data_IF_143874024953
#
_entry.id   IF_143874024953
#
_cell.length_a   1.000
_cell.length_b   1.000
_cell.length_c   1.000
_cell.angle_alpha   90.00
_cell.angle_beta   90.00
_cell.angle_gamma   90.00
#
_symmetry.space_group_name_H-M   'P 1'
#
loop_
_entity.id
_entity.type
_entity.pdbx_description
1 polymer ?
#
# COMPACT_ATOMS: atom_id res chain seq x y z
N UNK A 1 -15.66 -23.09 -11.51
CA UNK A 1 -14.54 -21.88 -10.96
C UNK A 1 -15.54 -20.48 -11.42
N UNK A 2 -16.03 -19.87 -11.16
CA UNK A 2 -16.62 -18.83 -11.70
C UNK A 2 -15.21 -17.67 -11.93
N UNK A 3 -15.61 -16.62 -13.02
CA UNK A 3 -14.87 -15.26 -13.24
C UNK A 3 -14.57 -14.50 -11.48
N UNK A 4 -15.71 -14.16 -10.85
CA UNK A 4 -15.73 -14.00 -9.93
C UNK A 4 -14.49 -14.05 -8.94
N UNK A 5 -14.07 -15.52 -8.58
CA UNK A 5 -13.43 -15.70 -7.46
C UNK A 5 -11.54 -15.34 -8.14
N UNK A 6 -11.46 -15.33 -9.49
CA UNK A 6 -10.21 -14.84 -10.04
C UNK A 6 -9.78 -13.56 -9.67
N UNK A 7 -10.91 -12.69 -9.89
CA UNK A 7 -10.58 -11.26 -9.62
C UNK A 7 -10.40 -10.76 -8.31
N UNK A 8 -11.36 -11.14 -6.81
CA UNK A 8 -10.90 -11.23 -5.53
C UNK A 8 -9.66 -11.74 -5.28
N UNK A 9 -9.07 -12.86 -5.58
CA UNK A 9 -7.85 -13.23 -5.54
C UNK A 9 -7.00 -12.32 -5.98
N UNK A 10 -7.31 -11.76 -7.12
CA UNK A 10 -6.19 -10.43 -8.14
C UNK A 10 -5.86 -9.37 -6.50
N UNK A 11 -7.29 -8.92 -6.68
CA UNK A 11 -7.20 -7.85 -5.80
C UNK A 11 -6.64 -7.75 -4.50
N UNK A 12 -7.23 -9.15 -3.80
CA UNK A 12 -6.46 -9.43 -2.40
C UNK A 12 -4.56 -9.61 -2.71
N UNK A 13 -4.19 -10.10 -3.24
CA UNK A 13 -2.78 -9.99 -3.78
C UNK A 13 -2.49 -8.64 -4.31
N UNK A 14 -3.39 -7.83 -4.60
CA UNK A 14 -2.42 -6.40 -4.69
C UNK A 14 -2.48 -5.40 -3.85
N UNK A 15 -3.75 -5.74 -2.56
CA UNK A 15 -3.46 -4.97 -1.49
C UNK A 15 -2.84 -5.73 -0.11
N UNK A 16 -2.34 -6.79 -0.80
CA UNK A 16 -1.57 -7.17 0.34
C UNK A 16 0.15 -7.20 -0.31
N UNK A 17 0.18 -6.72 -1.95
CA UNK A 17 1.30 -6.21 -2.15
C UNK A 17 1.60 -4.78 -1.60
N UNK A 18 0.26 -3.73 -1.68
CA UNK A 18 0.42 -2.71 -1.41
C UNK A 18 0.73 -2.63 -0.12
N UNK A 19 0.50 -3.07 0.96
CA UNK A 19 0.59 -3.40 2.66
C UNK A 19 1.83 -3.73 2.72
N UNK A 20 2.48 -4.91 2.58
CA UNK A 20 3.54 -5.31 2.04
C UNK A 20 4.62 -4.06 1.90
N UNK A 21 4.47 -3.34 0.38
CA UNK A 21 5.75 -2.56 0.21
C UNK A 21 6.20 -1.19 0.85
N UNK A 22 4.90 -0.90 1.83
CA UNK A 22 4.70 0.77 2.12
C UNK A 22 5.39 0.13 3.96
N UNK A 23 4.95 -1.23 4.44
CA UNK A 23 5.52 -1.45 5.55
C UNK A 23 6.78 -1.64 5.90
N UNK A 24 7.36 -2.28 4.39
CA UNK A 24 8.56 -2.68 4.29
C UNK A 24 9.73 -1.37 4.12
N UNK A 25 9.05 -0.45 3.71
CA UNK A 25 9.44 1.06 3.34
C UNK A 25 9.84 1.84 4.50
N UNK A 26 8.73 1.97 5.50
CA UNK A 26 8.58 2.61 6.90
C UNK A 26 9.60 1.81 7.70
N UNK A 27 9.61 0.25 7.85
CA UNK A 27 11.01 -0.53 8.59
C UNK A 27 11.96 -0.06 8.13
N UNK A 28 12.48 0.02 7.18
CA UNK A 28 13.52 0.70 6.67
C UNK A 28 14.05 2.07 6.85
N UNK A 29 13.28 2.89 7.49
CA UNK A 29 13.64 4.28 7.36
C UNK A 29 13.37 4.47 8.83
N UNK A 30 12.34 3.66 9.87
CA UNK A 30 12.72 3.59 11.43
C UNK A 30 12.64 2.56 11.68
N UNK A 31 13.91 2.50 13.15
CA UNK A 31 13.34 1.34 13.70
C UNK A 31 12.19 1.17 14.48
N UNK A 32 11.71 0.00 14.80
CA UNK A 32 10.58 -0.51 15.47
C UNK A 32 10.32 0.04 16.78
N UNK A 33 11.51 0.38 17.42
CA UNK A 33 11.52 1.23 19.11
C UNK A 33 11.18 2.73 18.66
N UNK A 34 11.42 3.22 17.40
CA UNK A 34 10.79 4.50 16.82
C UNK A 34 9.12 4.52 16.94
N UNK A 35 8.56 3.49 16.62
CA UNK A 35 7.25 3.69 16.28
C UNK A 35 6.49 3.15 17.47
N UNK A 36 5.51 4.79 17.39
CA UNK A 36 4.80 3.96 18.61
C UNK A 36 3.15 3.89 18.56
N UNK A 37 3.17 3.85 17.39
CA UNK A 37 1.87 3.41 16.56
C UNK A 37 1.76 3.29 15.50
N UNK A 38 1.12 2.00 14.70
CA UNK A 38 1.47 2.36 13.18
C UNK A 38 0.25 1.27 12.43
N UNK A 39 -0.11 1.60 11.70
CA UNK A 39 -1.53 1.40 11.11
C UNK A 39 -1.56 1.81 9.30
N UNK A 40 -1.74 0.16 8.76
CA UNK A 40 -1.70 0.23 7.10
C UNK A 40 -2.98 0.00 7.01
N UNK A 41 -4.07 0.35 6.24
CA UNK A 41 -5.33 0.31 5.77
C UNK A 41 -5.18 0.47 3.94
N UNK A 42 -5.40 -0.80 3.41
CA UNK A 42 -5.68 -0.91 1.92
C UNK A 42 -7.03 -1.38 1.18
N UNK A 43 -7.54 -0.08 0.80
CA UNK A 43 -9.16 -0.79 -0.19
C UNK A 43 -9.06 -0.48 -1.31
N UNK A 44 -9.78 -1.52 -1.88
CA UNK A 44 -9.44 -1.78 -3.51
C UNK A 44 -11.41 -1.96 -4.03
N UNK A 45 -11.64 -0.78 -4.91
CA UNK A 45 -12.79 -0.43 -5.26
C UNK A 45 -12.52 -1.03 -6.76
N UNK A 46 -13.34 -1.61 -6.85
CA UNK A 46 -13.55 -2.32 -8.64
C UNK A 46 -14.33 -1.40 -9.17
N UNK A 47 -14.57 -0.49 -10.00
CA UNK A 47 -16.16 -0.02 -10.68
C UNK A 47 -16.45 -0.39 -11.71
N UNK A 48 -17.92 0.28 -11.87
CA UNK A 48 -18.31 -0.29 -13.09
C UNK A 48 -17.90 -0.44 -14.45
N UNK A 49 -17.25 0.43 -14.54
CA UNK A 49 -16.45 0.66 -15.72
C UNK A 49 -15.35 -0.49 -15.92
N UNK A 50 -14.99 -1.20 -15.06
CA UNK A 50 -13.62 -2.28 -14.61
C UNK A 50 -12.46 -1.72 -14.43
N UNK A 51 -12.39 -0.14 -14.01
CA UNK A 51 -11.29 0.31 -13.47
C UNK A 51 -11.33 -0.03 -11.62
N UNK A 52 -9.85 -0.54 -11.39
CA UNK A 52 -9.49 -0.80 -10.32
C UNK A 52 -8.63 0.21 -9.54
N UNK A 53 -9.58 0.76 -8.52
CA UNK A 53 -8.99 1.96 -7.47
C UNK A 53 -8.33 1.61 -6.38
N UNK A 54 -7.75 1.92 -5.50
CA UNK A 54 -7.14 1.76 -4.42
C UNK A 54 -7.29 2.85 -3.60
N UNK A 55 -7.35 2.82 -1.94
CA UNK A 55 -7.34 3.82 -1.27
C UNK A 55 -6.58 3.27 -0.20
N UNK A 56 -5.64 4.05 -0.13
CA UNK A 56 -4.47 3.85 0.94
C UNK A 56 -4.33 4.81 2.07
N UNK A 57 -4.60 4.55 3.11
CA UNK A 57 -4.77 5.50 4.77
C UNK A 57 -3.44 4.98 5.23
N UNK A 58 -2.70 5.73 6.17
CA UNK A 58 -1.17 5.48 6.51
C UNK A 58 -1.31 6.19 8.04
N UNK A 59 -1.06 5.23 9.20
CA UNK A 59 -1.08 6.59 10.62
C UNK A 59 -0.04 5.90 10.72
N UNK A 60 0.89 6.77 10.58
CA UNK A 60 2.35 6.50 11.93
C UNK A 60 2.67 7.39 12.73
N UNK A 61 2.84 6.86 14.00
CA UNK A 61 2.83 7.69 15.41
C UNK A 61 4.23 7.16 15.72
N UNK A 62 5.31 8.47 15.71
CA UNK A 62 6.72 8.39 16.23
C UNK A 62 7.11 8.62 17.19
N UNK A 63 8.39 8.24 17.69
CA UNK A 63 9.04 9.01 18.98
C UNK A 63 8.94 10.32 18.87
N UNK A 64 8.71 11.74 19.83
CA UNK A 64 8.97 13.10 19.82
C UNK A 64 10.15 13.35 18.68
N UNK A 65 10.93 12.73 18.86
CA UNK A 65 12.51 13.13 18.76
C UNK A 65 12.44 13.03 16.52
N UNK A 66 11.35 13.11 16.16
CA UNK A 66 10.95 13.33 14.35
C UNK A 66 9.94 13.96 14.73
N UNK A 67 10.64 14.65 13.43
CA UNK A 67 9.49 16.10 13.59
C UNK A 67 8.51 15.61 12.32
N UNK A 68 7.43 16.17 12.48
CA UNK A 68 6.19 15.61 11.72
C UNK A 68 6.47 15.52 10.39
N UNK A 69 7.14 17.06 9.81
CA UNK A 69 7.46 16.94 8.65
C UNK A 69 8.36 16.08 8.20
N UNK A 70 9.05 15.37 8.71
CA UNK A 70 9.75 14.28 8.38
C UNK A 70 9.10 12.81 8.28
N UNK A 71 8.03 12.75 8.94
CA UNK A 71 7.08 12.04 9.01
C UNK A 71 6.33 11.61 7.72
N UNK A 72 5.57 12.57 7.55
CA UNK A 72 5.25 13.25 6.40
C UNK A 72 5.42 12.75 5.19
N UNK A 73 7.19 13.55 5.15
CA UNK A 73 7.56 12.96 3.77
C UNK A 73 7.96 11.60 3.66
N UNK A 74 8.22 10.35 4.81
CA UNK A 74 8.52 9.40 4.60
C UNK A 74 7.28 8.58 4.20
N UNK A 75 6.10 8.80 4.50
CA UNK A 75 4.61 8.31 4.24
C UNK A 75 4.59 8.48 2.95
N UNK A 76 4.08 9.90 2.35
CA UNK A 76 4.43 10.20 0.98
C UNK A 76 5.38 9.21 -0.28
N UNK A 77 6.74 9.40 0.13
CA UNK A 77 7.47 8.42 -0.72
C UNK A 77 6.76 7.13 -0.13
N UNK A 78 6.85 6.14 1.07
CA UNK A 78 6.02 4.68 1.04
C UNK A 78 4.64 4.67 -0.03
N UNK A 79 3.71 5.43 0.07
CA UNK A 79 2.78 5.12 -0.86
C UNK A 79 3.41 5.66 -2.43
N UNK A 80 4.39 6.46 -2.76
CA UNK A 80 4.47 6.67 -4.05
C UNK A 80 4.91 5.41 -4.59
N UNK A 81 6.05 4.76 -3.65
CA UNK A 81 6.71 3.76 -4.22
C UNK A 81 5.68 1.91 -4.24
N UNK A 82 4.52 2.11 -2.74
CA UNK A 82 3.72 1.37 -3.48
C UNK A 82 2.85 1.14 -4.88
N UNK A 83 2.44 3.03 -4.97
CA UNK A 83 1.89 3.05 -6.55
C UNK A 83 2.47 2.36 -7.92
N UNK A 84 3.30 2.47 -7.02
CA UNK A 84 4.54 2.17 -8.56
C UNK A 84 4.72 0.47 -8.52
N UNK A 85 4.48 0.01 -7.30
CA UNK A 85 4.87 -1.66 -7.33
C UNK A 85 2.87 -2.48 -7.71
N UNK A 86 1.99 -1.51 -7.58
CA UNK A 86 0.79 -1.73 -8.36
C UNK A 86 1.02 -1.56 -9.43
N UNK A 87 1.30 -0.39 -10.48
CA UNK A 87 1.52 -0.35 -11.76
C UNK A 87 2.14 -1.37 -12.43
N UNK A 88 3.48 -1.33 -11.98
CA UNK A 88 3.98 -3.01 -13.03
C UNK A 88 3.51 -3.99 -12.35
N UNK A 89 2.67 -4.47 -11.56
CA UNK A 89 2.28 -5.85 -11.06
C UNK A 89 0.62 -6.21 -11.96
N UNK A 90 0.19 -4.40 -12.22
CA UNK A 90 -1.07 -4.35 -13.37
C UNK A 90 -0.19 -4.56 -14.89
N UNK A 91 0.26 -3.58 -15.22
CA UNK A 91 1.34 -3.75 -16.38
C UNK A 91 1.48 -5.36 -16.51
N UNK A 92 1.90 -6.03 -15.74
CA UNK A 92 2.33 -7.37 -16.71
C UNK A 92 1.17 -8.42 -16.22
N UNK A 93 0.19 -7.73 -16.48
CA UNK A 93 -1.18 -8.73 -16.22
C UNK A 93 -1.63 -8.94 -17.63
N UNK A 94 -1.25 -9.34 -18.69
CA UNK A 94 -1.71 -9.55 -19.71
C UNK A 94 -2.74 -10.43 -19.96
N UNK A 95 -3.90 -9.81 -20.31
CA UNK A 95 -4.95 -11.15 -20.50
C UNK A 95 -5.42 -12.01 -21.61
N UNK A 96 -4.40 -13.03 -21.20
CA UNK A 96 -4.43 -14.50 -21.68
C UNK A 96 -6.08 -14.68 -22.28
#
# INVERSE_FOLDING_TARGET
MTKDTFTDKLIEELCVLAEKTIRSYIFSKFSISDILYFNITVDAHLLDDGQLTFDVNVELTLHPKFSQNDVEAVINEAVEKCFKELDKRMSNVEFM
#
